data_IF_417651783711
#
_entry.id   IF_417651783711
#
_cell.length_a   1.000
_cell.length_b   1.000
_cell.length_c   1.000
_cell.angle_alpha   90.00
_cell.angle_beta   90.00
_cell.angle_gamma   90.00
#
_symmetry.space_group_name_H-M   'P 1'
#
loop_
_entity.id
_entity.type
_entity.pdbx_description
1 polymer ?
#
# COMPACT_ATOMS: atom_id res chain seq x y z
N UNK A 1 -3.65 -35.19 19.30
CA UNK A 1 -3.64 -34.37 18.11
C UNK A 1 -2.48 -34.84 16.69
N UNK A 2 -3.12 -35.21 15.99
CA UNK A 2 -2.62 -35.75 14.69
C UNK A 2 -1.78 -34.50 13.98
N UNK A 3 -0.38 -34.91 14.44
CA UNK A 3 0.46 -34.14 13.50
C UNK A 3 0.71 -34.37 11.97
N UNK A 4 -0.06 -33.17 11.05
CA UNK A 4 0.38 -33.69 9.55
C UNK A 4 1.78 -33.43 9.45
N UNK A 5 1.94 -34.28 8.58
CA UNK A 5 3.52 -34.96 8.03
C UNK A 5 3.71 -34.69 6.64
N UNK A 6 4.29 -33.71 6.20
CA UNK A 6 4.52 -33.29 5.00
C UNK A 6 4.71 -34.64 3.82
N UNK A 7 4.84 -34.70 2.83
CA UNK A 7 5.20 -35.54 1.80
C UNK A 7 6.17 -35.10 0.91
N UNK A 8 6.39 -33.72 0.88
CA UNK A 8 7.31 -32.73 -0.02
C UNK A 8 8.62 -33.76 0.34
N UNK A 9 9.10 -33.97 -1.12
CA UNK A 9 10.75 -33.99 -1.17
C UNK A 9 11.55 -32.82 -1.20
N UNK A 10 11.64 -31.93 -0.86
CA UNK A 10 12.92 -30.58 -1.10
C UNK A 10 14.02 -31.21 -2.23
N UNK A 11 14.49 -32.12 -2.27
CA UNK A 11 15.94 -32.99 -2.88
C UNK A 11 14.98 -33.66 -4.24
N UNK A 12 13.92 -33.22 -4.56
CA UNK A 12 13.60 -33.95 -6.02
C UNK A 12 13.07 -32.88 -6.85
N UNK A 13 13.35 -33.17 -8.33
CA UNK A 13 13.79 -32.36 -9.37
C UNK A 13 11.99 -31.26 -9.82
N UNK A 14 11.23 -31.85 -9.44
CA UNK A 14 9.96 -31.84 -9.24
C UNK A 14 9.64 -30.48 -8.09
N UNK A 15 10.45 -30.67 -7.19
CA UNK A 15 10.10 -29.63 -5.87
C UNK A 15 11.20 -28.37 -6.66
N UNK A 16 12.48 -28.87 -7.35
CA UNK A 16 13.60 -27.85 -7.26
C UNK A 16 12.43 -26.73 -8.89
N UNK A 17 11.98 -27.72 -9.93
CA UNK A 17 11.52 -26.96 -10.62
C UNK A 17 10.15 -25.76 -10.34
N UNK A 18 9.37 -26.50 -9.21
CA UNK A 18 8.20 -25.45 -8.90
C UNK A 18 8.67 -24.54 -7.61
N UNK A 19 9.77 -24.98 -7.29
CA UNK A 19 10.40 -23.51 -6.57
C UNK A 19 11.18 -22.54 -7.32
N UNK A 20 11.33 -22.79 -8.89
CA UNK A 20 12.09 -21.72 -9.34
C UNK A 20 10.84 -21.20 -10.00
N UNK A 21 9.65 -21.63 -10.76
CA UNK A 21 8.72 -21.22 -11.23
C UNK A 21 7.44 -20.64 -10.46
N UNK A 22 7.84 -20.50 -9.05
CA UNK A 22 7.21 -20.19 -7.94
C UNK A 22 8.22 -18.07 -7.34
N UNK A 23 9.54 -18.82 -7.58
CA UNK A 23 10.38 -17.67 -7.24
C UNK A 23 10.33 -16.84 -8.25
N UNK A 24 10.04 -17.41 -9.39
CA UNK A 24 9.62 -16.20 -10.65
C UNK A 24 8.55 -15.39 -10.41
N UNK A 25 7.55 -15.87 -10.26
CA UNK A 25 6.46 -15.13 -9.58
C UNK A 25 6.61 -14.11 -8.45
N UNK A 26 7.04 -14.57 -7.83
CA UNK A 26 7.72 -13.87 -6.77
C UNK A 26 8.29 -12.60 -7.06
N UNK A 27 9.35 -12.87 -7.97
CA UNK A 27 10.39 -11.39 -8.52
C UNK A 27 9.24 -10.62 -8.88
N UNK A 28 8.30 -11.33 -10.00
CA UNK A 28 7.34 -9.78 -10.66
C UNK A 28 6.22 -9.41 -9.51
N UNK A 29 6.04 -10.05 -8.30
CA UNK A 29 5.13 -9.41 -7.39
C UNK A 29 6.06 -8.26 -6.83
N UNK A 30 7.54 -8.58 -6.44
CA UNK A 30 8.48 -7.80 -5.89
C UNK A 30 8.63 -6.37 -6.62
N UNK A 31 8.85 -6.60 -7.64
CA UNK A 31 9.06 -5.53 -8.94
C UNK A 31 7.88 -4.87 -8.69
N UNK A 32 6.39 -5.03 -9.11
CA UNK A 32 4.90 -4.04 -8.72
C UNK A 32 4.94 -3.54 -7.09
N UNK A 33 5.57 -4.41 -6.21
CA UNK A 33 5.47 -3.58 -4.55
C UNK A 33 6.71 -1.94 -5.06
N UNK A 34 7.55 -2.64 -5.54
CA UNK A 34 8.50 -1.43 -5.73
C UNK A 34 8.31 -0.30 -6.24
N UNK A 35 7.07 -0.71 -7.35
CA UNK A 35 6.17 0.29 -7.89
C UNK A 35 5.65 1.72 -7.10
N UNK A 36 4.69 0.86 -6.56
CA UNK A 36 4.09 1.23 -4.99
C UNK A 36 4.64 2.13 -4.48
N UNK A 37 5.90 1.49 -3.69
CA UNK A 37 6.90 2.07 -2.49
C UNK A 37 7.46 3.31 -3.32
N UNK A 38 8.19 3.57 -4.69
CA UNK A 38 8.74 4.37 -5.15
C UNK A 38 7.39 5.45 -5.22
N UNK A 39 6.50 5.95 -4.92
CA UNK A 39 4.93 6.41 -5.20
C UNK A 39 5.30 7.04 -6.66
N UNK A 40 5.34 8.77 -7.13
CA UNK A 40 5.52 9.00 -8.12
C UNK A 40 6.59 9.14 -8.68
N UNK A 41 7.53 8.37 -7.96
CA UNK A 41 9.33 8.35 -8.43
C UNK A 41 10.25 8.98 -7.87
N UNK A 42 11.76 8.82 -7.81
CA UNK A 42 12.06 9.88 -7.70
C UNK A 42 12.19 11.66 -7.98
N UNK A 43 12.17 11.53 -8.91
CA UNK A 43 12.01 13.14 -9.32
C UNK A 43 11.11 13.58 -8.88
N UNK A 44 9.37 13.11 -8.27
CA UNK A 44 8.59 13.99 -7.50
C UNK A 44 8.88 13.51 -6.06
N UNK A 45 9.83 12.78 -5.51
CA UNK A 45 9.56 12.76 -4.01
C UNK A 45 10.98 13.69 -4.21
N UNK A 46 11.72 13.71 -4.64
CA UNK A 46 12.90 14.90 -4.35
C UNK A 46 12.51 16.54 -4.49
N UNK A 47 11.22 16.60 -5.85
CA UNK A 47 10.26 18.10 -5.82
C UNK A 47 9.70 17.82 -4.53
N UNK A 48 8.93 16.83 -4.17
CA UNK A 48 8.82 17.37 -2.80
C UNK A 48 9.17 17.53 -1.16
N UNK A 49 10.15 17.04 -1.30
CA UNK A 49 11.36 16.85 -0.12
C UNK A 49 12.15 18.83 -0.10
N UNK A 50 12.53 19.15 -1.53
CA UNK A 50 12.79 20.32 -1.66
C UNK A 50 12.13 21.45 -1.10
N UNK A 51 10.15 20.96 -1.12
CA UNK A 51 9.71 22.42 -0.29
C UNK A 51 9.58 21.88 0.96
N UNK A 52 10.39 21.21 1.70
CA UNK A 52 10.27 20.90 3.26
C UNK A 52 8.62 20.36 3.82
N UNK A 53 8.51 19.20 2.34
CA UNK A 53 7.38 18.04 3.27
C UNK A 53 7.68 16.64 3.22
N UNK A 54 7.15 15.89 4.20
CA UNK A 54 7.36 15.04 4.13
C UNK A 54 6.40 13.91 2.67
N UNK A 55 6.84 12.81 2.73
CA UNK A 55 6.38 11.55 2.29
C UNK A 55 5.41 10.75 2.22
N UNK A 56 4.16 10.21 2.12
CA UNK A 56 3.05 9.72 2.89
C UNK A 56 3.37 8.53 3.41
N UNK A 57 4.54 7.82 3.53
CA UNK A 57 5.25 6.79 4.17
C UNK A 57 5.98 7.34 5.49
N UNK A 58 7.03 8.31 5.18
CA UNK A 58 7.46 9.18 6.01
C UNK A 58 6.70 9.90 7.08
N UNK A 59 5.59 10.77 6.69
CA UNK A 59 4.40 10.47 7.66
C UNK A 59 3.88 9.68 8.20
N UNK A 60 3.55 8.47 8.14
CA UNK A 60 3.26 7.10 9.11
C UNK A 60 4.07 7.09 9.52
N UNK A 61 5.15 6.81 9.08
CA UNK A 61 6.41 6.05 9.96
C UNK A 61 7.01 7.25 11.67
N UNK A 62 6.85 8.67 11.02
CA UNK A 62 6.61 9.90 11.99
C UNK A 62 5.58 9.94 12.96
N UNK A 63 4.35 9.50 13.19
CA UNK A 63 3.12 8.76 13.42
C UNK A 63 2.97 7.92 14.30
N UNK A 64 3.29 6.46 13.70
CA UNK A 64 3.27 5.15 14.64
C UNK A 64 4.26 5.35 16.01
N UNK A 65 4.21 4.67 16.73
CA UNK A 65 4.76 4.18 17.45
C UNK A 65 5.92 3.35 17.36
N UNK A 66 7.39 4.34 17.86
CA UNK A 66 8.65 3.78 17.82
C UNK A 66 8.42 1.81 17.98
N UNK A 67 8.90 0.95 16.65
CA UNK A 67 9.23 0.28 16.97
C UNK A 67 8.08 -0.92 16.73
N UNK A 68 7.16 -0.50 16.78
CA UNK A 68 5.44 -1.14 16.22
C UNK A 68 5.35 -1.44 14.65
N UNK A 69 5.21 -2.60 14.49
CA UNK A 69 4.45 -2.85 12.91
C UNK A 69 3.76 -2.07 12.23
N UNK A 70 3.72 -1.77 11.09
CA UNK A 70 2.84 -1.27 10.15
C UNK A 70 2.87 -2.21 9.23
N UNK A 71 1.09 -2.81 9.10
CA UNK A 71 0.94 -3.66 8.27
C UNK A 71 0.06 -2.73 7.02
N UNK A 72 0.44 -2.79 6.08
CA UNK A 72 0.01 -1.83 4.55
C UNK A 72 -1.01 -3.01 3.99
N UNK A 73 -2.61 -2.05 3.55
CA UNK A 73 -3.07 -2.55 3.09
C UNK A 73 -3.31 -2.36 1.66
N UNK A 74 -3.48 -3.14 0.61
CA UNK A 74 -4.07 -3.30 -0.72
C UNK A 74 -2.83 -2.21 -1.15
N UNK A 75 -1.41 -3.05 -1.11
CA UNK A 75 -0.30 -2.15 -1.59
C UNK A 75 -0.37 -2.02 -3.52
N UNK A 76 -0.78 -2.85 -4.16
CA UNK A 76 -0.70 -3.58 -5.51
C UNK A 76 -2.60 -2.70 -5.76
N UNK A 77 -2.85 -1.63 -5.02
CA UNK A 77 -4.25 -0.64 -5.48
C UNK A 77 -3.70 -1.00 -6.68
N UNK A 78 -4.82 -0.54 -8.08
CA UNK A 78 -4.48 -0.10 -9.63
C UNK A 78 -3.54 -1.01 -10.62
N UNK A 79 -3.10 -2.37 -10.15
CA UNK A 79 -2.27 -3.22 -10.62
C UNK A 79 -3.12 -3.45 -11.62
N UNK A 80 -2.38 -3.51 -12.80
CA UNK A 80 -2.87 -4.22 -14.57
C UNK A 80 -3.87 -2.77 -14.97
N UNK A 81 -3.79 -1.54 -14.65
CA UNK A 81 -4.97 -0.31 -14.78
C UNK A 81 -4.11 0.27 -15.48
N UNK A 82 -4.39 1.53 -15.91
CA UNK A 82 -3.67 3.02 -16.29
C UNK A 82 -3.34 3.48 -15.61
N UNK A 83 -3.53 3.69 -14.29
CA UNK A 83 -3.08 4.27 -12.87
C UNK A 83 -1.63 3.88 -12.17
N UNK A 84 -1.54 4.67 -11.74
CA UNK A 84 0.00 4.43 -10.76
C UNK A 84 -0.39 3.46 -9.45
N UNK A 85 -0.02 2.06 -10.11
CA UNK A 85 -0.04 0.99 -8.38
C UNK A 85 0.48 1.82 -7.24
N UNK A 86 -0.48 1.47 -5.84
CA UNK A 86 -0.40 2.08 -4.99
C UNK A 86 -2.29 3.04 -5.18
N UNK A 87 -2.18 3.95 -6.29
CA UNK A 87 -3.64 4.29 -6.51
C UNK A 87 -3.23 6.07 -5.58
N UNK A 88 -2.21 6.20 -5.58
CA UNK A 88 -1.96 7.74 -4.73
C UNK A 88 -2.61 7.84 -3.10
N UNK A 89 -2.26 6.73 -2.49
CA UNK A 89 -2.82 6.73 -1.17
C UNK A 89 -2.22 5.35 -0.35
N UNK A 90 -1.64 5.48 0.26
CA UNK A 90 -1.12 4.18 1.22
C UNK A 90 -2.41 4.33 2.87
N UNK A 91 -2.67 3.23 2.79
CA UNK A 91 -3.42 2.48 3.46
C UNK A 91 -2.96 1.35 4.66
N UNK A 92 -2.76 1.34 5.21
CA UNK A 92 -2.07 0.45 6.87
C UNK A 92 -2.69 0.30 8.19
N UNK A 93 -2.54 -0.46 8.93
CA UNK A 93 -2.98 -0.55 10.21
C UNK A 93 -1.89 -0.55 10.91
N UNK A 94 -1.96 0.43 11.74
CA UNK A 94 -0.41 1.12 12.46
C UNK A 94 -0.95 1.45 14.44
N UNK A 95 0.27 1.45 15.07
CA UNK A 95 -0.03 1.33 16.51
C UNK A 95 0.12 3.20 16.77
N UNK A 96 -0.58 3.34 17.47
CA UNK A 96 -0.34 5.41 18.18
C UNK A 96 -0.39 5.09 19.10
N UNK A 97 0.47 5.48 19.96
CA UNK A 97 0.19 5.78 21.69
C UNK A 97 -0.61 4.21 22.51
N UNK A 98 -0.22 3.07 21.84
CA UNK A 98 -0.86 1.22 21.96
C UNK A 98 -1.64 1.28 21.66
N UNK A 99 -2.47 1.88 20.43
CA UNK A 99 -3.94 2.02 20.02
C UNK A 99 -3.72 1.31 18.41
N UNK A 100 -4.01 0.06 18.03
CA UNK A 100 -4.42 -0.31 16.47
C UNK A 100 -5.20 1.02 16.18
N UNK A 101 -4.68 1.29 14.97
CA UNK A 101 -5.38 2.48 14.19
C UNK A 101 -5.61 2.01 12.67
N UNK A 102 -6.50 2.71 12.23
CA UNK A 102 -6.54 2.31 10.43
C UNK A 102 -5.90 3.70 10.49
N UNK A 103 -4.34 3.40 8.97
CA UNK A 103 -4.26 4.82 8.62
C UNK A 103 -4.27 4.97 7.16
N UNK A 104 -4.64 5.95 6.93
CA UNK A 104 -4.81 6.81 5.10
C UNK A 104 -4.41 7.94 4.83
N UNK A 105 -3.40 8.10 3.92
CA UNK A 105 -2.21 9.29 3.79
C UNK A 105 -2.06 9.02 2.18
N UNK A 106 -3.19 10.27 1.77
CA UNK A 106 -2.58 10.77 0.65
C UNK A 106 -1.17 11.49 0.15
N UNK A 107 -0.62 10.07 -1.33
CA UNK A 107 0.23 10.59 -1.42
C UNK A 107 0.68 11.77 -3.13
N UNK A 108 0.81 12.60 -2.02
CA UNK A 108 1.01 13.67 -3.35
C UNK A 108 1.90 13.52 -4.27
N UNK A 109 3.21 13.15 -4.25
CA UNK A 109 3.76 12.42 -5.14
C UNK A 109 3.33 11.93 -6.39
N UNK A 110 2.26 11.50 -6.01
CA UNK A 110 1.32 10.74 -7.26
C UNK A 110 0.41 12.31 -7.90
N UNK A 111 0.33 12.58 -8.89
CA UNK A 111 -0.60 12.90 -9.24
C UNK A 111 -1.18 14.51 -8.27
N UNK A 112 -0.55 15.27 -7.25
CA UNK A 112 -0.87 15.92 -6.27
C UNK A 112 -1.72 15.08 -5.28
N UNK A 113 -1.57 13.84 -5.17
CA UNK A 113 -2.70 13.00 -4.24
C UNK A 113 -3.90 13.21 -4.52
N UNK A 114 -4.49 13.23 -5.84
CA UNK A 114 -5.76 13.44 -6.29
C UNK A 114 -6.39 11.75 -6.18
N UNK A 115 -7.42 12.23 -5.72
CA UNK A 115 -8.57 11.34 -5.57
C UNK A 115 -8.98 10.11 -7.08
N UNK A 116 -9.05 9.31 -7.65
CA UNK A 116 -8.97 8.51 -9.07
C UNK A 116 -10.05 7.19 -8.06
N UNK A 117 -10.60 6.91 -9.26
CA UNK A 117 -11.19 5.69 -8.66
C UNK A 117 -10.65 4.07 -8.27
N UNK A 118 -9.73 4.29 -8.11
CA UNK A 118 -8.69 3.39 -7.53
C UNK A 118 -8.34 3.93 -5.96
N UNK A 119 -7.99 4.91 -6.00
CA UNK A 119 -7.88 5.60 -4.61
C UNK A 119 -9.49 5.48 -3.88
N UNK A 120 -10.30 5.55 -4.62
CA UNK A 120 -11.55 5.44 -4.12
C UNK A 120 -12.05 3.93 -3.65
N UNK A 121 -11.77 3.36 -4.51
CA UNK A 121 -12.16 1.70 -3.55
C UNK A 121 -11.33 1.26 -2.71
N UNK A 122 -9.95 1.48 -2.88
CA UNK A 122 -8.95 1.36 -1.50
C UNK A 122 -9.33 2.10 -0.48
N UNK A 123 -9.89 3.47 -0.18
CA UNK A 123 -10.27 4.18 0.73
C UNK A 123 -11.13 3.39 1.55
N UNK A 124 -11.99 3.25 0.31
CA UNK A 124 -13.63 2.59 0.92
C UNK A 124 -13.37 0.84 1.38
N UNK A 125 -12.17 0.14 0.98
CA UNK A 125 -11.98 -1.13 2.04
C UNK A 125 -11.31 -0.83 3.42
N UNK A 126 -10.36 0.07 3.06
CA UNK A 126 -9.50 0.43 4.48
C UNK A 126 -10.81 1.24 5.68
N UNK A 127 -11.72 1.81 5.08
CA UNK A 127 -13.29 2.02 6.18
C UNK A 127 -13.40 0.81 6.54
N UNK A 128 -13.84 0.08 5.60
CA UNK A 128 -14.94 -1.32 6.14
C UNK A 128 -14.31 -2.16 6.88
N UNK A 129 -12.69 -2.46 6.86
CA UNK A 129 -11.71 -2.89 7.63
C UNK A 129 -11.84 -2.11 9.19
N UNK A 130 -12.13 -0.55 8.94
CA UNK A 130 -11.66 -0.10 10.21
C UNK A 130 -13.10 -0.30 11.16
N UNK A 131 -13.98 -0.22 10.27
CA UNK A 131 -15.59 -0.54 10.72
C UNK A 131 -15.82 -2.09 11.53
N UNK A 132 -15.55 -2.75 10.41
CA UNK A 132 -15.69 -4.28 10.86
C UNK A 132 -14.56 -4.80 12.01
N UNK A 133 -13.66 -4.49 12.22
CA UNK A 133 -12.42 -4.62 13.48
C UNK A 133 -12.50 -3.26 14.23
N UNK A 134 -13.39 -2.21 14.37
CA UNK A 134 -14.03 -1.63 15.02
C UNK A 134 -12.41 -0.43 15.54
N UNK A 135 -11.70 -0.64 14.98
CA UNK A 135 -10.60 0.75 14.66
C UNK A 135 -10.61 2.03 14.51
N UNK A 136 -10.10 3.03 15.17
CA UNK A 136 -9.92 4.38 14.96
C UNK A 136 -9.46 4.78 13.20
N UNK A 137 -9.99 5.42 12.67
CA UNK A 137 -9.21 5.86 11.35
C UNK A 137 -8.83 7.50 11.55
N UNK A 138 -7.56 7.21 11.40
CA UNK A 138 -6.38 8.00 10.95
C UNK A 138 -5.95 8.96 9.68
N UNK A 139 -6.72 10.37 9.08
CA UNK A 139 -6.28 10.77 7.65
C UNK A 139 -5.34 11.56 7.87
N UNK A 140 -4.12 11.42 7.05
CA UNK A 140 -3.34 12.18 6.94
C UNK A 140 -3.34 12.85 5.45
N UNK A 141 -4.08 13.88 5.49
CA UNK A 141 -4.21 13.99 4.15
C UNK A 141 -3.57 15.19 3.37
N UNK A 142 -3.66 14.93 2.15
CA UNK A 142 -2.71 15.91 1.41
C UNK A 142 -3.11 15.45 -0.29
N UNK A 143 -4.16 16.24 -0.91
CA UNK A 143 -4.71 15.90 -1.52
C UNK A 143 -5.21 16.90 -2.63
N UNK A 144 -4.75 17.07 -3.70
CA UNK A 144 -5.56 18.42 -4.83
C UNK A 144 -6.82 18.11 -5.09
N UNK A 145 -7.63 17.07 -4.99
CA UNK A 145 -9.00 16.91 -5.24
C UNK A 145 -9.28 15.67 -5.78
N UNK A 146 -10.40 15.88 -6.75
CA UNK A 146 -10.79 14.58 -7.86
C UNK A 146 -9.85 14.94 -8.89
N UNK A 147 -9.56 13.81 -9.62
CA UNK A 147 -8.49 13.54 -10.60
C UNK A 147 -9.65 13.76 -12.02
N UNK A 148 -9.49 15.26 -12.39
CA UNK A 148 -10.52 15.60 -13.57
C UNK A 148 -11.08 14.60 -14.37
N UNK A 149 -9.92 13.99 -15.01
CA UNK A 149 -10.35 13.51 -16.27
C UNK A 149 -11.43 12.10 -15.45
N UNK A 150 -11.22 11.78 -14.73
CA UNK A 150 -11.69 10.41 -14.34
C UNK A 150 -13.15 11.07 -13.35
N UNK A 151 -13.51 12.15 -13.37
CA UNK A 151 -14.22 12.61 -12.02
C UNK A 151 -15.64 12.21 -12.34
N UNK A 152 -16.31 11.72 -13.70
CA UNK A 152 -17.59 11.19 -13.58
C UNK A 152 -17.13 9.26 -13.32
N UNK A 153 -16.52 9.14 -12.78
CA UNK A 153 -16.03 7.60 -12.24
C UNK A 153 -16.15 7.62 -10.68
N UNK A 154 -15.79 8.98 -10.08
CA UNK A 154 -15.66 8.71 -8.78
C UNK A 154 -17.00 9.77 -8.22
N UNK A 155 -17.73 10.71 -8.79
CA UNK A 155 -19.23 10.47 -8.41
C UNK A 155 -20.54 10.49 -9.03
#
# INVERSE_FOLDING_TARGET
MTAFRSAVNPHSPAYTEAAEAMAAKLTDLDAELAKALAGGGAKYVERHHARGKLTARERIELLVDPDSPFLELCPLAAFGSSFQVGASLVTGIGVIEGVECVLIANDPTVKGGTSNPWSLKKLLRANQIAFENRLPVISLVESGGADLPTQKEIF
#
